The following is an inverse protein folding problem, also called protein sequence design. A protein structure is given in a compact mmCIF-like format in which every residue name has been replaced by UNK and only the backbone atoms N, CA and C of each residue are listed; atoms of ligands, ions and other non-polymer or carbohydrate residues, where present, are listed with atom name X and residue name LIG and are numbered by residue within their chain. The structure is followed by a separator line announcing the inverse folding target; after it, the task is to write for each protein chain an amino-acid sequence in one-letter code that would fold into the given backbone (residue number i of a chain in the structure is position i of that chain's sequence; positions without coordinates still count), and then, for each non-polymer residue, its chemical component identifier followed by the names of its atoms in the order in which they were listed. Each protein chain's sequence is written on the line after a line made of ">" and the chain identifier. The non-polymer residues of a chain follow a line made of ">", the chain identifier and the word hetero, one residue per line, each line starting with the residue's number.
data_IF_293646893085
#
_entry.id   IF_293646893085
#
_cell.length_a   1.000
_cell.length_b   1.000
_cell.length_c   1.000
_cell.angle_alpha   90.00
_cell.angle_beta   90.00
_cell.angle_gamma   90.00
#
_symmetry.space_group_name_H-M   'P 1'
#
loop_
_entity.id
_entity.type
_entity.pdbx_description
1 polymer ?
#
# COMPACT_ATOMS: atom_id res chain seq x y z
N UNK A 1 30.09 35.62 10.33
CA UNK A 1 28.72 35.04 9.33
C UNK A 1 28.81 33.34 9.05
N UNK A 2 28.62 32.39 10.07
CA UNK A 2 28.84 30.96 9.74
C UNK A 2 27.50 30.85 9.24
N UNK A 3 27.30 30.35 7.99
CA UNK A 3 26.06 29.07 7.24
C UNK A 3 26.10 27.83 8.39
N UNK A 4 25.55 27.75 9.07
CA UNK A 4 25.20 26.55 9.44
C UNK A 4 24.18 25.83 8.18
N UNK A 5 24.64 24.79 7.68
CA UNK A 5 23.86 23.84 6.78
C UNK A 5 23.58 22.93 7.56
N UNK A 6 22.33 23.40 8.34
CA UNK A 6 21.84 21.60 8.50
C UNK A 6 21.63 21.19 7.87
N UNK A 7 22.70 20.25 7.57
CA UNK A 7 22.41 18.35 7.54
C UNK A 7 21.54 17.95 8.01
N UNK A 8 20.34 17.40 7.25
CA UNK A 8 19.47 16.61 7.65
C UNK A 8 20.35 15.43 8.56
N UNK A 9 20.75 15.39 9.55
CA UNK A 9 21.50 14.10 10.22
C UNK A 9 20.29 12.73 10.01
N UNK A 10 20.24 11.82 9.28
CA UNK A 10 19.78 10.60 9.51
C UNK A 10 20.37 10.17 11.01
N UNK A 11 19.13 10.69 12.16
CA UNK A 11 18.97 10.14 13.27
C UNK A 11 18.20 8.96 13.00
N UNK A 12 18.48 7.71 13.64
CA UNK A 12 17.88 6.01 13.24
C UNK A 12 16.56 6.18 13.98
N UNK A 13 15.44 6.64 13.85
CA UNK A 13 14.39 6.15 14.49
C UNK A 13 14.04 5.26 13.99
N UNK A 14 13.63 4.24 14.88
CA UNK A 14 13.35 3.11 14.78
C UNK A 14 11.43 3.22 14.49
N UNK A 15 11.14 2.29 13.00
CA UNK A 15 9.54 2.62 13.08
C UNK A 15 8.99 1.48 13.67
N UNK A 16 7.83 2.01 14.01
CA UNK A 16 7.17 0.96 14.82
C UNK A 16 6.76 0.19 13.65
N UNK A 17 6.56 -0.92 14.00
CA UNK A 17 6.97 -1.95 12.71
C UNK A 17 5.41 -2.21 12.80
N UNK A 18 4.66 -2.47 14.03
CA UNK A 18 3.30 -2.92 14.74
C UNK A 18 2.08 -1.67 13.72
N UNK A 19 2.56 -0.59 14.08
CA UNK A 19 1.67 0.16 13.63
C UNK A 19 2.03 0.24 11.84
N UNK A 20 3.15 0.06 11.70
CA UNK A 20 3.25 -0.07 10.34
C UNK A 20 2.58 -1.21 9.16
N UNK A 21 2.12 -2.29 10.13
CA UNK A 21 1.58 -3.23 9.77
C UNK A 21 0.56 -3.19 9.39
N UNK A 22 -0.04 -2.76 10.59
CA UNK A 22 -1.49 -3.08 10.70
C UNK A 22 -1.87 -1.61 9.83
N UNK A 23 -1.54 -0.53 9.63
CA UNK A 23 -1.61 0.73 9.11
C UNK A 23 -1.77 0.14 7.36
N UNK A 24 -1.25 -0.99 6.92
CA UNK A 24 -0.64 -1.11 5.47
C UNK A 24 -1.97 -2.28 5.42
N UNK A 25 -2.44 -2.89 6.52
CA UNK A 25 -3.23 -3.64 6.28
C UNK A 25 -4.55 -2.92 6.07
N UNK A 26 -5.04 -2.06 6.81
CA UNK A 26 -6.15 -1.27 6.55
C UNK A 26 -6.51 -0.49 5.53
N UNK A 27 -5.44 0.00 4.96
CA UNK A 27 -5.33 0.56 4.31
C UNK A 27 -5.73 -0.11 2.75
N UNK A 28 -5.06 -1.42 2.66
CA UNK A 28 -4.82 -2.65 1.28
C UNK A 28 -6.65 -3.14 1.77
N UNK A 29 -7.34 -3.27 2.93
CA UNK A 29 -8.52 -3.11 3.08
C UNK A 29 -9.34 -1.86 2.21
N UNK A 30 -9.30 -0.84 2.93
CA UNK A 30 -9.88 0.16 1.62
C UNK A 30 -9.43 0.21 -0.23
N UNK A 31 -8.11 -0.26 -0.40
CA UNK A 31 -8.31 -0.50 -1.88
C UNK A 31 -8.79 -1.75 -2.30
N UNK A 32 -8.55 -2.70 -1.69
CA UNK A 32 -9.47 -3.66 -2.56
C UNK A 32 -10.89 -3.83 -2.55
N UNK A 33 -11.78 -2.48 -1.16
CA UNK A 33 -13.24 -2.23 -1.26
C UNK A 33 -13.49 -1.29 -2.70
N UNK A 34 -12.40 -0.45 -2.91
CA UNK A 34 -12.57 0.93 -4.44
C UNK A 34 -12.31 -0.02 -5.37
N UNK A 35 -11.13 -1.55 -5.45
CA UNK A 35 -11.63 -1.98 -6.61
C UNK A 35 -12.63 -2.77 -7.33
N UNK A 36 -13.08 -3.26 -5.87
CA UNK A 36 -13.93 -4.36 -6.20
C UNK A 36 -15.43 -3.46 -6.84
N UNK A 37 -15.55 -2.02 -5.63
CA UNK A 37 -16.82 -1.70 -6.29
C UNK A 37 -16.63 -1.56 -7.77
N UNK A 38 -15.48 -0.32 -7.92
CA UNK A 38 -14.74 -0.24 -9.54
C UNK A 38 -15.49 -1.56 -10.49
N UNK A 39 -14.83 -2.44 -10.21
CA UNK A 39 -14.91 -3.84 -11.34
C UNK A 39 -16.63 -3.76 -11.25
N UNK A 40 -17.35 -4.19 -10.25
CA UNK A 40 -18.63 -3.72 -10.35
C UNK A 40 -19.47 -3.16 -10.71
N UNK A 41 -18.70 -1.97 -10.98
CA UNK A 41 -19.96 -0.74 -11.32
C UNK A 41 -19.81 -0.22 -12.68
N UNK A 42 -18.21 -0.45 -13.18
CA UNK A 42 -17.96 0.54 -13.97
C UNK A 42 -16.96 -0.76 -15.54
N UNK A 43 -16.68 -1.55 -15.07
CA UNK A 43 -15.79 -2.57 -15.98
C UNK A 43 -16.57 -3.46 -16.74
N UNK A 44 -17.85 -3.89 -16.42
CA UNK A 44 -18.71 -5.36 -16.93
C UNK A 44 -17.58 -6.19 -16.94
N UNK A 45 -16.40 -6.55 -16.52
CA UNK A 45 -15.21 -7.28 -16.16
C UNK A 45 -15.87 -8.41 -15.21
N UNK A 46 -16.69 -8.71 -14.51
CA UNK A 46 -17.24 -9.26 -13.28
C UNK A 46 -16.72 -9.31 -12.14
N UNK A 47 -16.97 -9.03 -10.87
CA UNK A 47 -16.17 -8.77 -9.31
C UNK A 47 -15.13 -9.57 -9.38
N UNK A 48 -15.27 -10.77 -9.88
CA UNK A 48 -14.20 -11.66 -9.40
C UNK A 48 -13.31 -11.93 -10.21
N UNK A 49 -12.66 -11.01 -11.55
CA UNK A 49 -11.45 -10.97 -12.01
C UNK A 49 -10.45 -10.19 -11.47
N UNK A 50 -10.88 -9.52 -10.40
CA UNK A 50 -9.68 -8.70 -9.71
C UNK A 50 -8.90 -9.64 -8.80
N UNK A 51 -9.81 -10.73 -8.24
CA UNK A 51 -9.55 -11.96 -7.35
C UNK A 51 -8.80 -12.60 -7.97
N UNK A 52 -9.18 -13.26 -9.19
CA UNK A 52 -8.42 -13.88 -10.41
C UNK A 52 -7.06 -13.15 -10.55
N UNK A 53 -6.90 -12.14 -10.65
CA UNK A 53 -5.49 -11.61 -10.88
C UNK A 53 -4.39 -11.36 -10.03
N UNK A 54 -4.91 -11.05 -8.83
CA UNK A 54 -4.14 -11.45 -7.73
C UNK A 54 -3.61 -12.64 -7.09
N UNK A 55 -4.61 -13.45 -7.24
CA UNK A 55 -4.66 -14.72 -6.64
C UNK A 55 -3.73 -15.21 -7.52
N UNK A 56 -3.64 -14.96 -8.84
CA UNK A 56 -2.37 -15.67 -9.92
C UNK A 56 -1.23 -15.29 -9.70
N UNK A 57 -0.80 -14.26 -8.77
CA UNK A 57 0.43 -14.35 -8.38
C UNK A 57 1.04 -15.46 -7.38
N UNK A 58 0.36 -15.98 -6.74
CA UNK A 58 1.38 -17.53 -5.82
C UNK A 58 -0.31 -18.75 -7.00
N UNK A 59 -0.87 -18.97 -7.35
CA UNK A 59 -1.24 -19.85 -8.35
C UNK A 59 -1.00 -19.80 -9.66
N UNK A 60 -0.54 -19.02 -9.79
CA UNK A 60 -0.02 -18.91 -11.31
C UNK A 60 -1.03 -18.76 -12.57
N UNK A 61 -0.65 -18.68 -13.62
CA UNK A 61 -1.53 -17.85 -14.77
C UNK A 61 -2.81 -18.73 -15.24
N UNK A 62 -2.82 -19.90 -14.88
CA UNK A 62 -4.26 -20.96 -14.74
C UNK A 62 -5.07 -20.33 -14.51
N UNK A 63 -4.66 -20.20 -13.02
CA UNK A 63 -6.08 -18.96 -12.65
C UNK A 63 -7.21 -17.97 -13.64
N UNK A 64 -6.39 -17.58 -14.64
CA UNK A 64 -6.89 -16.50 -15.20
C UNK A 64 -7.49 -17.50 -16.68
N UNK A 65 -7.74 -18.87 -16.76
CA UNK A 65 -8.52 -19.20 -17.72
C UNK A 65 -10.43 -19.60 -17.22
N UNK A 66 -10.70 -19.55 -16.13
CA UNK A 66 -11.38 -19.41 -15.32
C UNK A 66 -11.95 -18.26 -16.25
N UNK A 67 -13.29 -18.10 -16.34
CA UNK A 67 -14.31 -17.43 -16.99
C UNK A 67 -14.79 -16.21 -15.72
N UNK A 68 -14.52 -14.89 -16.14
CA UNK A 68 -13.79 -13.97 -14.87
C UNK A 68 -15.62 -13.80 -13.64
N UNK A 69 -16.81 -14.50 -14.14
CA UNK A 69 -18.02 -14.57 -13.31
C UNK A 69 -17.48 -15.76 -12.61
N UNK A 70 -17.00 -16.61 -12.68
CA UNK A 70 -16.83 -17.98 -11.73
C UNK A 70 -16.09 -17.57 -10.65
N UNK A 71 -16.92 -17.89 -9.56
CA UNK A 71 -16.39 -17.93 -8.36
C UNK A 71 -16.28 -19.20 -8.04
N UNK A 72 -15.15 -18.76 -7.31
CA UNK A 72 -14.09 -19.73 -6.79
C UNK A 72 -13.55 -19.58 -5.32
N UNK A 73 -13.77 -20.33 -3.73
CA UNK A 73 -13.39 -19.80 -2.48
C UNK A 73 -12.16 -19.85 -2.86
N UNK A 74 -11.36 -20.72 -3.19
CA UNK A 74 -9.96 -20.65 -3.10
C UNK A 74 -9.48 -19.44 -3.69
N UNK A 75 -9.73 -19.49 -4.72
CA UNK A 75 -9.21 -17.89 -5.68
C UNK A 75 -9.43 -16.85 -4.97
N UNK A 76 -10.67 -16.62 -4.17
CA UNK A 76 -10.75 -15.34 -3.96
C UNK A 76 -10.13 -15.60 -2.10
N UNK A 77 -9.69 -16.88 -1.19
CA UNK A 77 -9.49 -17.01 -0.31
C UNK A 77 -7.60 -16.13 -0.49
N UNK A 78 -6.88 -16.63 -1.58
CA UNK A 78 -5.68 -16.64 -1.93
C UNK A 78 -5.62 -15.07 -2.17
N UNK A 79 -6.62 -14.85 -2.98
CA UNK A 79 -6.02 -13.55 -3.32
C UNK A 79 -6.34 -12.44 -2.21
N UNK A 80 -7.39 -12.73 -0.89
CA UNK A 80 -7.31 -11.89 0.46
C UNK A 80 -5.62 -12.03 0.81
N UNK A 81 -5.51 -13.24 0.81
CA UNK A 81 -4.31 -13.48 1.75
C UNK A 81 -2.99 -12.95 1.31
N UNK A 82 -2.97 -12.47 -0.36
CA UNK A 82 -2.08 -12.15 -1.21
C UNK A 82 -1.94 -10.61 -0.54
N UNK A 83 -3.14 -10.06 -1.07
CA UNK A 83 -3.14 -8.65 -1.26
C UNK A 83 -3.25 -8.45 0.55
N UNK A 84 -4.20 -8.68 1.52
CA UNK A 84 -3.10 -8.41 2.65
C UNK A 84 -2.08 -8.57 2.81
N UNK A 85 -1.23 -9.86 2.51
CA UNK A 85 0.53 -9.60 3.17
C UNK A 85 1.10 -8.71 2.30
N UNK A 86 0.88 -8.57 1.05
CA UNK A 86 1.15 -6.84 0.10
C UNK A 86 0.90 -5.58 1.06
N UNK A 87 -0.32 -5.52 1.38
CA UNK A 87 -0.74 -4.25 2.08
C UNK A 87 0.15 -4.56 3.04
N UNK A 88 0.41 -5.25 4.26
CA UNK A 88 1.23 -5.19 5.10
C UNK A 88 2.60 -4.81 4.80
N UNK A 89 2.96 -5.39 3.91
CA UNK A 89 4.34 -5.16 3.80
C UNK A 89 4.85 -3.96 3.04
N UNK A 90 3.82 -2.86 2.04
CA UNK A 90 3.83 -2.00 1.82
C UNK A 90 3.94 -1.19 2.98
N UNK A 91 2.96 -0.94 3.93
CA UNK A 91 3.30 -0.58 4.95
C UNK A 91 4.39 -0.24 6.03
N UNK A 92 4.70 -1.52 5.51
CA UNK A 92 6.10 -1.43 6.29
C UNK A 92 7.03 -1.13 5.83
N UNK A 93 7.26 -0.90 4.45
CA UNK A 93 7.96 0.38 3.60
C UNK A 93 7.88 1.68 3.61
N UNK A 94 6.49 2.18 4.09
CA UNK A 94 6.07 3.49 4.09
C UNK A 94 6.47 3.68 5.58
N UNK A 95 6.03 2.85 6.56
CA UNK A 95 6.56 3.24 7.87
C UNK A 95 8.02 3.67 7.97
N UNK A 96 8.94 2.52 7.28
CA UNK A 96 10.30 2.89 7.41
C UNK A 96 10.51 4.05 6.79
N UNK A 97 9.97 4.11 5.88
CA UNK A 97 10.33 5.71 4.71
C UNK A 97 10.06 6.87 5.98
N UNK A 98 9.17 6.88 6.46
CA UNK A 98 8.43 7.92 7.30
C UNK A 98 9.58 8.45 8.25
N UNK A 99 9.57 7.34 8.90
CA UNK A 99 10.73 7.25 10.36
C UNK A 99 12.08 7.81 10.16
N UNK A 100 12.76 7.42 9.01
CA UNK A 100 14.10 7.53 7.97
C UNK A 100 13.85 9.15 7.82
N UNK A 101 12.93 9.82 7.41
CA UNK A 101 12.89 11.10 7.15
C UNK A 101 12.66 12.00 8.34
N UNK A 102 11.82 11.72 9.30
CA UNK A 102 10.98 12.32 10.55
C UNK A 102 9.63 13.29 10.11
N UNK A 103 9.45 12.11 9.06
CA UNK A 103 8.10 12.80 8.36
C UNK A 103 6.62 12.26 9.65
N UNK A 104 7.00 11.99 10.25
CA UNK A 104 6.39 11.09 11.25
C UNK A 104 5.51 12.60 12.40
N UNK A 105 6.00 13.48 12.08
CA UNK A 105 5.97 14.79 12.82
C UNK A 105 4.81 15.62 12.60
N UNK A 106 4.82 15.52 11.07
CA UNK A 106 3.35 16.15 10.42
C UNK A 106 2.74 15.57 9.45
N UNK A 107 1.38 15.81 9.77
CA UNK A 107 0.28 14.69 9.24
C UNK A 107 -0.13 15.42 7.59
N UNK A 108 0.14 16.34 7.23
CA UNK A 108 0.11 16.96 5.60
C UNK A 108 1.18 16.75 5.51
N UNK A 109 2.52 16.85 5.86
CA UNK A 109 3.91 15.84 4.79
C UNK A 109 3.54 14.87 4.79
N UNK A 110 3.27 13.88 5.77
CA UNK A 110 2.99 12.18 5.35
C UNK A 110 1.81 12.03 4.72
N UNK A 111 0.93 13.16 4.49
CA UNK A 111 -0.11 12.42 3.69
C UNK A 111 0.32 12.96 2.19
N UNK A 112 1.54 14.06 1.63
CA UNK A 112 2.00 14.03 0.54
C UNK A 112 2.89 13.03 0.39
N UNK A 113 3.93 12.55 1.21
CA UNK A 113 4.97 11.28 1.40
C UNK A 113 3.63 10.17 0.82
N UNK A 114 2.72 10.02 1.27
CA UNK A 114 1.42 9.01 1.26
C UNK A 114 0.94 8.65 -0.30
N UNK A 115 1.25 9.74 -1.03
CA UNK A 115 0.46 10.40 -2.43
C UNK A 115 1.82 10.03 -3.08
N UNK A 116 2.95 10.35 -3.44
CA UNK A 116 4.05 10.32 -3.89
C UNK A 116 4.20 8.75 -3.77
N UNK A 117 4.39 7.95 -2.41
CA UNK A 117 4.68 5.77 -2.13
C UNK A 117 3.31 5.62 -2.85
N UNK A 118 2.38 6.36 -3.01
CA UNK A 118 0.96 5.22 -3.73
C UNK A 118 1.32 5.74 -5.32
N UNK A 119 1.72 6.38 -5.65
CA UNK A 119 1.66 6.59 -7.41
C UNK A 119 3.31 5.89 -7.49
N UNK A 120 3.97 5.80 -6.51
CA UNK A 120 5.82 4.70 -6.92
C UNK A 120 4.87 3.55 -6.67
N UNK A 121 3.98 2.96 -5.43
CA UNK A 121 3.92 1.88 -5.79
C UNK A 121 2.82 1.57 -7.04
N UNK A 122 1.91 2.27 -7.86
CA UNK A 122 1.24 1.75 -9.04
C UNK A 122 2.09 1.67 -10.14
N UNK A 123 3.62 2.76 -9.80
CA UNK A 123 4.37 2.25 -11.22
C UNK A 123 5.62 0.96 -10.93
N UNK A 124 5.83 0.60 -9.78
CA UNK A 124 6.33 -0.37 -9.39
C UNK A 124 5.45 -1.40 -9.75
N UNK A 125 4.29 -1.79 -9.17
CA UNK A 125 3.41 -2.93 -9.71
C UNK A 125 2.85 -2.92 -11.07
N UNK A 126 2.40 -2.03 -11.65
CA UNK A 126 1.86 -2.03 -12.73
C UNK A 126 2.85 -1.94 -14.23
N UNK A 127 4.52 -1.54 -13.98
CA UNK A 127 5.32 -1.13 -14.86
C UNK A 127 6.07 -2.15 -14.58
N UNK A 128 6.95 -1.94 -13.55
CA UNK A 128 7.99 -2.99 -13.32
C UNK A 128 7.43 -4.39 -13.03
N UNK A 129 6.46 -4.68 -12.25
CA UNK A 129 6.32 -6.37 -12.14
C UNK A 129 5.36 -6.58 -13.07
N UNK A 130 4.69 -5.95 -13.97
CA UNK A 130 4.52 -6.70 -15.52
C UNK A 130 5.56 -7.46 -16.26
N UNK A 131 6.69 -7.27 -16.24
CA UNK A 131 7.53 -8.10 -16.82
C UNK A 131 7.62 -9.50 -16.27
N UNK A 132 7.37 -9.77 -15.11
CA UNK A 132 7.27 -11.09 -14.58
C UNK A 132 5.65 -11.58 -14.40
N UNK A 133 5.14 -10.70 -13.95
CA UNK A 133 3.56 -10.95 -13.54
C UNK A 133 2.81 -10.30 -15.40
N UNK A 134 2.90 -10.80 -16.15
CA UNK A 134 2.57 -9.74 -17.73
C UNK A 134 0.72 -9.20 -17.57
N UNK A 135 0.25 -10.21 -17.01
CA UNK A 135 -1.14 -10.17 -16.77
C UNK A 135 -1.68 -9.08 -15.62
N UNK A 136 -0.99 -8.39 -15.31
CA UNK A 136 -0.98 -7.19 -14.26
C UNK A 136 -1.28 -6.20 -15.16
N UNK A 137 -0.72 -6.12 -16.49
CA UNK A 137 -1.51 -4.78 -17.28
C UNK A 137 -3.13 -4.24 -17.34
N UNK A 138 -3.63 -5.18 -17.29
CA UNK A 138 -5.27 -5.47 -16.97
C UNK A 138 -5.58 -4.43 -16.07
N UNK A 139 -4.96 -4.07 -14.63
CA UNK A 139 -5.02 -3.38 -13.96
C UNK A 139 -4.35 -2.17 -14.12
N UNK A 140 -3.76 -1.58 -15.10
CA UNK A 140 -3.29 -0.39 -15.62
C UNK A 140 -4.41 0.67 -15.83
N UNK A 141 -5.21 1.83 -15.40
CA UNK A 141 -5.81 2.65 -15.01
C UNK A 141 -5.89 3.68 -14.22
N UNK A 142 -6.90 4.91 -14.74
CA UNK A 142 -6.87 5.81 -13.64
C UNK A 142 -7.33 5.42 -12.21
N UNK A 143 -7.99 4.65 -12.26
CA UNK A 143 -8.92 3.78 -10.74
C UNK A 143 -8.33 3.24 -10.21
N UNK A 144 -7.71 2.66 -10.76
CA UNK A 144 -6.30 1.98 -9.78
C UNK A 144 -5.09 3.02 -9.53
N UNK A 145 -5.14 3.85 -10.11
CA UNK A 145 -4.23 5.02 -9.60
C UNK A 145 -4.47 5.34 -8.52
N UNK A 146 -5.67 5.84 -8.63
CA UNK A 146 -6.37 6.96 -7.69
C UNK A 146 -6.44 5.80 -6.32
N UNK A 147 -6.98 4.22 -6.34
CA UNK A 147 -6.86 3.56 -5.72
C UNK A 147 -5.55 3.40 -4.63
N UNK A 148 -4.50 3.42 -5.48
CA UNK A 148 -3.28 3.08 -4.75
C UNK A 148 -2.87 4.74 -3.89
N UNK A 149 -3.00 5.82 -4.98
CA UNK A 149 -2.68 6.81 -3.85
C UNK A 149 -3.71 6.87 -2.46
N UNK A 150 -4.77 6.76 -2.91
CA UNK A 150 -5.95 6.76 -1.44
C UNK A 150 -5.18 5.74 -0.58
N UNK A 151 -4.47 4.35 -1.11
CA UNK A 151 -3.65 3.30 -0.45
C UNK A 151 -2.48 4.07 0.15
N UNK A 152 -2.00 4.97 -0.36
CA UNK A 152 -0.72 5.80 0.54
C UNK A 152 -0.81 6.70 1.34
N UNK A 153 -2.00 7.56 1.17
CA UNK A 153 -2.55 8.53 2.08
C UNK A 153 -3.29 7.77 3.47
N UNK A 154 -3.58 7.00 3.33
CA UNK A 154 -4.48 6.10 4.34
C UNK A 154 -3.76 5.21 4.93
N UNK A 155 -2.35 4.55 4.87
CA UNK A 155 -1.31 3.90 5.21
C UNK A 155 -0.60 4.91 6.09
N UNK A 156 -0.59 5.76 5.18
CA UNK A 156 0.63 7.03 5.98
C UNK A 156 -0.36 7.90 7.19
N UNK A 157 -1.44 8.31 7.38
CA UNK A 157 -2.21 8.83 7.90
C UNK A 157 -2.49 7.76 9.49
N UNK A 158 -2.90 6.57 9.12
CA UNK A 158 -2.90 5.37 9.83
C UNK A 158 -1.42 5.43 10.84
N UNK A 159 -0.70 4.87 10.07
CA UNK A 159 0.74 4.74 11.05
C UNK A 159 1.22 5.93 11.43
N UNK A 160 0.65 7.34 11.39
CA UNK A 160 0.71 8.79 12.18
C UNK A 160 0.10 8.55 13.04
N UNK A 161 -1.07 7.70 13.11
CA UNK A 161 -2.09 7.95 14.67
C UNK A 161 -1.89 6.74 15.13
N UNK A 162 -1.31 5.77 15.29
CA UNK A 162 -0.99 4.74 15.86
C UNK A 162 0.53 4.00 16.24
N UNK A 163 1.41 5.00 15.48
CA UNK A 163 2.75 4.86 15.53
C UNK A 163 3.50 5.51 17.32
N UNK A 164 3.73 4.68 17.93
CA UNK A 164 4.35 5.24 19.34
C UNK A 164 4.85 6.63 19.49
N UNK A 165 4.98 7.89 19.99
CA UNK A 165 5.87 8.72 19.70
C UNK A 165 6.80 8.77 20.77
N UNK A 166 8.27 8.41 20.97
CA UNK A 166 9.29 8.46 21.84
C UNK A 166 8.66 9.52 23.43
N UNK A 167 7.82 9.42 24.03
CA UNK A 167 7.54 9.85 24.88
C UNK A 167 9.65 10.83 25.30
N UNK A 168 9.83 11.81 25.68
CA UNK A 168 10.56 12.90 25.42
C UNK A 168 10.74 12.49 26.49
N UNK A 169 12.51 12.66 27.10
CA UNK A 169 12.67 12.69 28.27
C UNK A 169 12.14 13.44 29.47
N UNK A 170 11.51 12.54 30.49
CA UNK A 170 11.09 13.49 31.25
C UNK A 170 12.01 14.40 32.40
N UNK A 171 11.97 15.51 32.29
CA UNK A 171 12.76 16.84 32.66
C UNK A 171 11.80 16.35 34.31
N UNK A 172 12.94 15.78 34.75
CA UNK A 172 12.82 15.49 36.46
C UNK A 172 12.94 17.15 37.02
N UNK A 173 11.95 16.79 37.81
CA UNK A 173 11.80 17.87 38.85
C UNK A 173 12.72 17.91 40.20
#
# INVERSE_FOLDING_TARGET
>A
MELQLHLHRWEQHEPDWSAAAVSGFAAGAVLMVLELLWASIANGAGPWRISQLVAALVLGPETLRSPAYDFSVLVVAVALATHYFLGCLFGMALGFVSAGFRYDTNPAVLAIVGVAFGALLYLFSFYGATRVFWWLVELRGWTTLIAHLIFGVTASLLYWKLARRPTGPQRGS
#
